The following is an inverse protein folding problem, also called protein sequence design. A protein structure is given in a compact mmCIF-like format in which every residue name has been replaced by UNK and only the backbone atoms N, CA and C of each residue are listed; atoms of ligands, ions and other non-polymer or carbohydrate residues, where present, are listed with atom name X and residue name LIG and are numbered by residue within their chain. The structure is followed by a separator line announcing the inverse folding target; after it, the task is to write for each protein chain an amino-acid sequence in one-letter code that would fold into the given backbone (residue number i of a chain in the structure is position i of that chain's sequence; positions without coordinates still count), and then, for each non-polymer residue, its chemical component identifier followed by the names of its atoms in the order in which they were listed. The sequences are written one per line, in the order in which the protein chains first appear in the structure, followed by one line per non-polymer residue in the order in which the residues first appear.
data_IF_701421031724
#
_entry.id   IF_701421031724
#
_cell.length_a   1.000
_cell.length_b   1.000
_cell.length_c   1.000
_cell.angle_alpha   90.00
_cell.angle_beta   90.00
_cell.angle_gamma   90.00
#
_symmetry.space_group_name_H-M   'P 1'
#
loop_
_entity.id
_entity.type
_entity.pdbx_description
1 polymer ?
#
# COMPACT_ATOMS: atom_id res chain seq x y z
N UNK A 1 -32.87 -41.62 9.55
CA UNK A 1 -31.41 -41.14 9.56
C UNK A 1 -31.26 -40.05 9.77
N UNK A 2 -30.20 -39.82 10.50
CA UNK A 2 -29.45 -38.74 11.11
C UNK A 2 -29.00 -37.84 10.75
N UNK A 3 -29.17 -36.62 10.27
CA UNK A 3 -28.37 -35.36 9.62
C UNK A 3 -27.01 -35.34 10.66
N UNK A 4 -25.57 -35.48 10.23
CA UNK A 4 -24.45 -35.01 11.37
C UNK A 4 -24.16 -33.68 10.19
N UNK A 5 -24.45 -32.45 11.23
CA UNK A 5 -23.77 -31.26 11.23
C UNK A 5 -22.31 -31.04 11.25
N UNK A 6 -21.87 -30.83 10.27
CA UNK A 6 -20.44 -30.82 10.43
C UNK A 6 -20.39 -28.73 10.48
N UNK A 7 -19.50 -28.03 12.09
CA UNK A 7 -19.43 -27.08 11.95
C UNK A 7 -17.91 -26.73 11.44
N UNK A 8 -17.86 -25.94 10.56
CA UNK A 8 -16.80 -25.30 10.22
C UNK A 8 -16.24 -24.16 10.96
N UNK A 9 -14.59 -24.18 11.44
CA UNK A 9 -14.72 -23.10 12.43
C UNK A 9 -13.64 -22.00 11.20
N UNK A 10 -13.84 -21.29 10.73
CA UNK A 10 -12.74 -20.95 9.56
C UNK A 10 -12.29 -19.60 10.88
N UNK A 11 -11.31 -19.15 11.17
CA UNK A 11 -10.76 -17.97 11.18
C UNK A 11 -10.63 -17.10 10.16
N UNK A 12 -11.12 -16.17 10.02
CA UNK A 12 -10.90 -15.07 8.79
C UNK A 12 -9.62 -14.48 9.17
N UNK A 13 -8.55 -14.65 8.08
CA UNK A 13 -7.85 -13.65 8.10
C UNK A 13 -7.66 -12.63 7.37
N UNK A 14 -7.64 -11.22 7.84
CA UNK A 14 -7.75 -10.07 6.94
C UNK A 14 -6.58 -10.65 6.14
N UNK A 15 -7.35 -10.17 4.60
CA UNK A 15 -6.27 -10.89 3.34
C UNK A 15 -5.32 -9.46 3.40
N UNK A 16 -4.13 -9.46 3.45
CA UNK A 16 -3.29 -8.20 3.45
C UNK A 16 -3.36 -8.12 1.56
N UNK A 17 -3.40 -6.03 1.98
CA UNK A 17 -3.33 -5.72 0.56
C UNK A 17 -2.17 -6.42 -0.86
N UNK A 18 -2.71 -6.79 -1.57
CA UNK A 18 -1.19 -6.84 -2.09
C UNK A 18 -1.22 -6.07 -4.22
N UNK A 19 -0.25 -5.87 -4.78
CA UNK A 19 -0.26 -5.20 -5.51
C UNK A 19 0.58 -3.55 -5.86
N UNK A 20 0.84 -3.41 -6.91
CA UNK A 20 1.13 -2.12 -7.15
C UNK A 20 0.51 -0.33 -7.02
N UNK A 21 0.83 0.05 -5.78
CA UNK A 21 0.47 1.76 -5.91
C UNK A 21 0.82 2.64 -6.77
N UNK A 22 0.14 3.54 -7.47
CA UNK A 22 0.54 4.56 -8.09
C UNK A 22 -0.53 5.78 -7.74
N UNK A 23 1.04 6.73 -6.67
CA UNK A 23 0.03 8.04 -6.87
C UNK A 23 0.45 8.96 -8.21
N UNK A 24 -0.91 8.73 -9.03
CA UNK A 24 -0.70 9.09 -10.36
C UNK A 24 -0.52 10.69 -10.42
N UNK A 25 -0.04 11.16 -11.67
CA UNK A 25 0.41 12.86 -12.01
C UNK A 25 -0.39 13.86 -11.31
N UNK A 26 -2.20 13.46 -11.88
CA UNK A 26 -3.00 13.99 -10.99
C UNK A 26 -3.14 14.24 -9.38
N UNK A 27 -2.21 13.11 -8.64
CA UNK A 27 -2.57 13.51 -7.24
C UNK A 27 -3.05 11.93 -6.82
N UNK A 28 -4.56 11.52 -8.04
CA UNK A 28 -5.25 10.39 -7.44
C UNK A 28 -4.57 8.97 -6.67
N UNK A 29 -4.56 8.38 -5.87
CA UNK A 29 -3.97 7.26 -5.53
C UNK A 29 -4.42 5.69 -6.64
N UNK A 30 -4.08 4.93 -7.10
CA UNK A 30 -4.32 3.95 -7.96
C UNK A 30 -3.88 2.42 -7.57
N UNK A 31 -5.06 1.68 -7.46
CA UNK A 31 -6.02 1.24 -7.42
C UNK A 31 -7.10 2.08 -6.46
N UNK A 32 -8.15 2.87 -6.56
CA UNK A 32 -8.80 3.35 -5.31
C UNK A 32 -8.60 3.16 -4.24
N UNK A 33 -8.63 1.52 -4.25
CA UNK A 33 -8.62 0.98 -3.05
C UNK A 33 -7.49 0.22 -2.26
N UNK A 34 -6.14 1.11 -3.11
CA UNK A 34 -4.44 0.93 -2.29
C UNK A 34 -5.07 1.41 -0.42
N UNK A 35 -3.82 0.95 -0.09
CA UNK A 35 -4.03 1.48 1.30
C UNK A 35 -2.68 2.44 1.48
N UNK A 36 -3.13 3.56 0.82
CA UNK A 36 -2.53 4.94 0.61
C UNK A 36 -3.87 5.96 0.89
N UNK A 37 -3.43 6.62 1.62
CA UNK A 37 -4.87 8.09 1.41
C UNK A 37 -4.05 9.41 1.38
N UNK A 38 -4.65 10.49 1.00
CA UNK A 38 -4.17 11.52 0.96
C UNK A 38 -5.35 12.90 1.46
N UNK A 39 -5.58 13.82 1.98
CA UNK A 39 -6.46 14.49 1.86
C UNK A 39 -6.21 16.33 1.40
N UNK A 40 -5.03 16.38 1.17
CA UNK A 40 -4.00 17.29 0.90
C UNK A 40 -3.53 17.26 -0.56
N UNK A 41 -3.50 16.21 -1.22
CA UNK A 41 -2.92 15.48 -2.57
C UNK A 41 -1.05 16.02 -2.82
N UNK A 42 -0.41 16.19 -1.17
CA UNK A 42 0.56 16.65 -1.11
C UNK A 42 1.41 15.41 0.07
N UNK A 43 0.42 15.10 1.09
CA UNK A 43 1.05 14.19 2.10
C UNK A 43 0.20 12.87 2.12
N UNK A 44 0.99 11.57 1.50
CA UNK A 44 0.23 10.85 1.09
C UNK A 44 0.88 9.48 2.07
N UNK A 45 -0.17 8.98 3.12
CA UNK A 45 0.03 8.30 4.39
C UNK A 45 -0.63 6.82 3.63
N UNK A 46 0.32 5.86 3.97
CA UNK A 46 0.02 4.39 4.26
C UNK A 46 -1.04 4.21 5.31
N UNK A 47 -1.72 3.16 5.03
CA UNK A 47 -3.35 2.70 6.27
C UNK A 47 -2.95 1.31 6.53
N UNK A 48 -2.40 0.42 5.83
CA UNK A 48 -2.06 -1.18 5.97
C UNK A 48 -0.75 -1.33 5.11
N UNK A 49 -0.23 -2.27 5.11
CA UNK A 49 0.81 -3.20 4.46
C UNK A 49 0.65 -3.50 3.63
N UNK A 50 2.11 -3.03 2.39
CA UNK A 50 1.96 -3.52 1.19
C UNK A 50 2.87 -4.52 0.57
N UNK A 51 1.98 -5.81 0.47
CA UNK A 51 2.99 -6.98 -0.61
C UNK A 51 2.87 -7.60 -1.93
N UNK A 52 3.94 -7.86 -1.97
CA UNK A 52 4.24 -8.35 -3.68
C UNK A 52 4.02 -7.64 -4.60
N UNK A 53 4.13 -6.18 -4.06
CA UNK A 53 4.65 -5.33 -5.06
C UNK A 53 5.07 -3.53 -4.49
N UNK A 54 4.79 -2.62 -4.99
CA UNK A 54 5.47 -1.01 -4.31
C UNK A 54 4.68 0.30 -4.53
N UNK A 55 5.02 0.94 -4.49
CA UNK A 55 4.58 2.25 -4.58
C UNK A 55 5.37 2.64 -6.01
N UNK A 56 4.97 3.29 -6.90
CA UNK A 56 5.05 4.20 -8.08
C UNK A 56 4.36 5.33 -7.80
N UNK A 57 5.57 6.54 -7.93
CA UNK A 57 5.25 7.83 -8.10
C UNK A 57 5.30 8.76 -9.22
N UNK A 58 4.03 9.05 -9.58
CA UNK A 58 3.96 10.08 -11.08
C UNK A 58 4.11 11.29 -10.44
N UNK A 59 3.99 12.30 -9.66
CA UNK A 59 4.12 13.52 -9.20
C UNK A 59 5.09 14.35 -8.19
N UNK A 60 5.34 15.36 -8.58
CA UNK A 60 6.82 16.00 -7.59
C UNK A 60 5.84 16.81 -6.73
N UNK A 61 7.13 16.99 -5.90
CA UNK A 61 6.68 18.21 -4.68
C UNK A 61 5.89 17.33 -3.15
N UNK A 62 5.81 16.01 -3.13
CA UNK A 62 4.86 15.37 -2.47
C UNK A 62 5.99 14.12 -1.16
N UNK A 63 5.20 14.00 -0.34
CA UNK A 63 5.32 13.32 1.01
C UNK A 63 5.17 12.09 1.18
N UNK A 64 5.50 10.99 1.21
CA UNK A 64 4.92 9.87 1.62
C UNK A 64 5.41 9.23 2.73
N UNK A 65 4.72 9.18 3.87
CA UNK A 65 4.65 8.80 5.25
C UNK A 65 4.31 7.01 5.33
N UNK A 66 5.06 6.63 5.31
CA UNK A 66 4.72 4.92 5.41
C UNK A 66 3.98 4.71 7.02
N UNK A 67 3.98 5.64 7.98
CA UNK A 67 3.13 5.16 9.24
C UNK A 67 3.47 4.27 10.19
N UNK A 68 4.74 3.67 9.69
CA UNK A 68 5.87 2.45 10.52
C UNK A 68 4.77 1.18 9.49
N UNK A 69 4.31 1.25 8.67
CA UNK A 69 3.48 0.23 7.47
C UNK A 69 4.99 -0.39 6.71
N UNK A 70 4.72 -1.56 6.19
CA UNK A 70 5.51 -2.15 6.19
C UNK A 70 5.47 -2.57 4.14
N UNK A 71 6.61 -1.81 3.35
CA UNK A 71 6.43 -2.86 2.15
C UNK A 71 7.27 -3.90 1.60
N UNK A 72 7.02 -5.39 1.48
CA UNK A 72 7.04 -6.26 1.57
C UNK A 72 7.43 -7.37 0.36
N UNK A 73 7.93 -8.27 0.06
CA UNK A 73 8.18 -8.73 -1.18
C UNK A 73 7.81 -8.25 -2.72
N UNK A 74 8.55 -7.16 -2.58
CA UNK A 74 8.67 -6.01 -3.59
C UNK A 74 9.95 -5.66 -3.97
N UNK A 75 10.36 -6.15 -5.39
CA UNK A 75 11.54 -5.87 -6.28
C UNK A 75 11.96 -4.02 -6.11
N UNK A 76 11.31 -3.23 -6.31
CA UNK A 76 11.92 -1.56 -6.17
C UNK A 76 10.79 -1.08 -4.57
N UNK A 77 10.06 -1.49 -3.89
CA UNK A 77 9.41 -0.68 -2.60
C UNK A 77 8.90 0.54 -2.92
N UNK A 78 9.78 1.68 -3.39
CA UNK A 78 9.18 3.12 -3.95
C UNK A 78 9.91 2.98 -5.31
N UNK A 79 9.35 3.63 -6.31
CA UNK A 79 9.65 4.52 -7.33
C UNK A 79 9.41 5.69 -7.96
N UNK A 80 10.28 6.15 -7.26
CA UNK A 80 10.49 7.41 -7.83
C UNK A 80 11.69 7.73 -8.85
N UNK A 81 11.60 7.19 -9.94
CA UNK A 81 12.01 7.82 -11.39
C UNK A 81 11.47 9.04 -12.16
N UNK A 82 12.79 9.64 -12.18
CA UNK A 82 12.15 10.92 -13.17
C UNK A 82 11.21 11.72 -12.26
N UNK A 83 11.01 11.63 -10.83
CA UNK A 83 10.73 12.85 -9.80
C UNK A 83 11.13 13.96 -9.46
N UNK A 84 11.27 14.75 -8.66
CA UNK A 84 11.82 15.59 -7.92
C UNK A 84 11.09 16.29 -6.70
N UNK A 85 11.64 16.66 -5.83
CA UNK A 85 11.18 16.87 -4.14
C UNK A 85 9.98 15.92 -3.91
N UNK A 86 10.82 14.75 -3.67
CA UNK A 86 9.96 13.60 -2.87
C UNK A 86 10.35 13.04 -1.78
N UNK A 87 9.83 13.35 -0.44
CA UNK A 87 9.97 13.14 0.99
C UNK A 87 9.75 11.56 1.33
N UNK A 88 10.48 10.75 1.66
CA UNK A 88 9.65 9.35 2.03
C UNK A 88 10.33 9.09 3.53
N UNK A 89 9.08 9.00 4.37
CA UNK A 89 9.52 8.69 5.81
C UNK A 89 8.51 7.77 6.61
N UNK A 90 9.14 7.11 7.59
CA UNK A 90 8.47 6.36 8.22
C UNK A 90 7.97 4.86 7.83
N UNK A 91 8.72 4.55 6.34
CA UNK A 91 8.22 3.53 5.77
C UNK A 91 9.69 2.26 6.59
N UNK A 92 8.78 1.04 6.21
CA UNK A 92 9.68 0.37 6.73
C UNK A 92 9.68 -1.09 5.29
N UNK A 93 10.96 -1.79 4.85
CA UNK A 93 11.05 -2.87 4.14
C UNK A 93 11.55 -3.84 4.47
N UNK A 94 10.55 -5.32 4.05
CA UNK A 94 11.07 -6.85 4.25
C UNK A 94 10.62 -7.77 3.07
N UNK A 95 12.10 -8.48 3.21
CA UNK A 95 12.66 -9.24 1.93
C UNK A 95 11.46 -10.58 2.50
#
# INVERSE_FOLDING_TARGET
MTLLSLSLNIKTVKSAWSGTVYIRANGNVDPPNAPVVTDDYVTYNLTDDITGGGIVVERDDIIIDGAGFNISNCDVGVDISYRTNVTIKNLNFEY
#
